data_IF_338822919830
#
_entry.id   IF_338822919830
#
_cell.length_a   1.000
_cell.length_b   1.000
_cell.length_c   1.000
_cell.angle_alpha   90.00
_cell.angle_beta   90.00
_cell.angle_gamma   90.00
#
_symmetry.space_group_name_H-M   'P 1'
#
loop_
_entity.id
_entity.type
_entity.pdbx_description
1 polymer ?
#
# COMPACT_ATOMS: atom_id res chain seq x y z
N UNK A 1 -24.41 -10.18 -18.12
CA UNK A 1 -23.53 -8.97 -17.15
C UNK A 1 -23.09 -7.82 -17.98
N UNK A 2 -22.03 -8.35 -18.79
CA UNK A 2 -22.01 -7.08 -19.63
C UNK A 2 -22.57 -5.88 -20.33
N UNK A 3 -24.04 -7.01 -20.96
CA UNK A 3 -25.21 -5.58 -20.89
C UNK A 3 -25.69 -4.88 -19.60
N UNK A 4 -25.88 -5.57 -18.54
CA UNK A 4 -26.24 -4.85 -17.41
C UNK A 4 -24.99 -3.58 -16.80
N UNK A 5 -23.68 -4.02 -17.49
CA UNK A 5 -22.41 -3.12 -16.61
C UNK A 5 -22.87 -2.01 -17.76
N UNK A 6 -23.10 -2.05 -19.06
CA UNK A 6 -23.32 -1.13 -20.56
C UNK A 6 -24.25 -0.11 -20.14
N UNK A 7 -25.45 -0.93 -19.48
CA UNK A 7 -27.06 -0.14 -18.98
C UNK A 7 -26.77 1.08 -18.40
N UNK A 8 -27.20 2.31 -19.22
CA UNK A 8 -27.58 3.75 -18.41
C UNK A 8 -28.50 3.39 -16.87
N UNK A 9 -29.51 2.59 -16.79
CA UNK A 9 -30.26 2.70 -16.02
C UNK A 9 -30.01 1.68 -14.77
N UNK A 10 -29.13 1.13 -15.23
CA UNK A 10 -28.43 -0.18 -13.98
C UNK A 10 -27.77 0.49 -13.20
N UNK A 11 -27.98 0.67 -11.77
CA UNK A 11 -27.11 1.19 -10.70
C UNK A 11 -25.94 -0.16 -10.33
N UNK A 12 -24.63 -0.17 -9.88
CA UNK A 12 -23.81 -0.63 -9.79
C UNK A 12 -23.43 -0.48 -8.12
N UNK A 13 -23.48 -1.71 -7.79
CA UNK A 13 -23.21 -1.64 -5.93
C UNK A 13 -21.86 -2.84 -6.18
N UNK A 14 -21.30 -2.16 -5.00
CA UNK A 14 -19.65 -2.87 -4.94
C UNK A 14 -19.39 -2.43 -3.21
N UNK A 15 -18.42 -3.45 -2.53
CA UNK A 15 -17.78 -2.98 -1.52
C UNK A 15 -16.61 -2.39 -2.03
N UNK A 16 -16.35 -1.31 -1.92
CA UNK A 16 -15.33 -0.38 -2.31
C UNK A 16 -15.17 0.22 -3.40
N UNK A 17 -16.42 0.38 -4.30
CA UNK A 17 -16.56 0.38 -5.57
C UNK A 17 -15.90 1.03 -6.05
N UNK A 18 -14.93 1.69 -5.64
CA UNK A 18 -13.99 2.79 -6.33
C UNK A 18 -12.98 1.68 -7.40
N UNK A 19 -12.82 0.59 -6.30
CA UNK A 19 -11.59 -0.51 -7.07
C UNK A 19 -12.27 -0.86 -8.43
N UNK A 20 -13.83 -1.29 -8.08
CA UNK A 20 -14.58 -2.43 -9.36
C UNK A 20 -14.32 -1.19 -10.22
N UNK A 21 -14.44 -0.29 -10.59
CA UNK A 21 -15.17 1.32 -11.05
C UNK A 21 -13.47 1.57 -11.78
N UNK A 22 -12.46 1.66 -11.16
CA UNK A 22 -11.34 1.49 -11.88
C UNK A 22 -10.58 0.56 -12.32
N UNK A 23 -10.86 -0.68 -11.62
CA UNK A 23 -10.86 -1.13 -12.40
C UNK A 23 -11.62 -2.12 -14.07
N UNK A 24 -12.53 -1.89 -14.03
CA UNK A 24 -13.65 -2.02 -15.14
C UNK A 24 -13.33 -0.52 -16.31
N UNK A 25 -12.63 0.32 -16.16
CA UNK A 25 -12.37 1.72 -17.05
C UNK A 25 -11.19 0.90 -17.41
N UNK A 26 -10.41 1.07 -16.77
CA UNK A 26 -8.92 0.39 -17.18
C UNK A 26 -8.68 -0.84 -18.02
N UNK A 27 -10.07 -1.62 -17.67
CA UNK A 27 -10.17 -2.70 -18.69
C UNK A 27 -11.10 -2.58 -20.10
N UNK A 28 -11.64 -0.89 -20.50
CA UNK A 28 -11.93 -0.51 -21.43
C UNK A 28 -13.80 -0.71 -21.12
N UNK A 29 -14.02 -0.86 -20.43
CA UNK A 29 -15.50 -0.54 -19.91
C UNK A 29 -16.19 0.43 -19.27
N UNK A 30 -16.25 1.44 -20.16
CA UNK A 30 -16.25 3.49 -19.58
C UNK A 30 -17.75 2.77 -18.74
N UNK A 31 -17.61 3.32 -17.34
CA UNK A 31 -19.21 3.11 -16.92
C UNK A 31 -19.06 4.88 -16.01
N UNK A 32 -20.17 5.30 -16.20
CA UNK A 32 -20.34 6.79 -15.78
C UNK A 32 -20.05 6.78 -14.28
N UNK A 33 -19.52 6.95 -12.98
CA UNK A 33 -19.49 7.19 -11.88
C UNK A 33 -21.04 7.18 -11.43
N UNK A 34 -21.65 7.82 -11.81
CA UNK A 34 -22.90 8.20 -11.16
C UNK A 34 -24.21 7.11 -10.95
N UNK A 35 -23.38 6.16 -11.70
CA UNK A 35 -24.14 4.79 -11.77
C UNK A 35 -23.34 3.77 -10.92
N UNK A 36 -22.52 4.11 -10.11
CA UNK A 36 -21.93 3.57 -8.99
C UNK A 36 -22.31 4.08 -7.72
N UNK A 37 -22.72 2.76 -6.78
CA UNK A 37 -22.72 2.97 -4.94
C UNK A 37 -22.19 2.71 -4.38
N UNK A 38 -21.22 2.88 -3.31
CA UNK A 38 -20.38 2.17 -2.63
C UNK A 38 -21.20 1.60 -1.28
N UNK A 39 -21.08 0.60 -0.72
CA UNK A 39 -21.80 -0.10 0.70
C UNK A 39 -20.50 0.56 1.27
N UNK A 40 -19.57 0.47 1.05
CA UNK A 40 -18.07 0.35 2.55
C UNK A 40 -18.22 2.10 2.64
N UNK A 41 -18.51 3.18 1.88
CA UNK A 41 -18.89 4.61 2.18
C UNK A 41 -20.02 4.60 2.64
N UNK A 42 -21.71 4.07 2.53
CA UNK A 42 -22.86 4.09 3.54
C UNK A 42 -22.78 3.57 4.40
N UNK A 43 -21.73 2.42 4.73
CA UNK A 43 -21.41 1.69 6.23
C UNK A 43 -20.61 2.60 7.09
N UNK A 44 -19.90 3.83 6.75
CA UNK A 44 -18.72 4.45 6.74
C UNK A 44 -19.91 5.52 7.74
N UNK A 45 -20.34 6.21 6.63
CA UNK A 45 -21.68 7.72 7.40
C UNK A 45 -22.45 6.65 8.27
N UNK A 46 -22.92 5.11 8.11
CA UNK A 46 -23.80 4.57 8.91
C UNK A 46 -22.94 4.71 10.64
N UNK A 47 -21.39 4.94 10.44
CA UNK A 47 -20.58 5.10 11.31
C UNK A 47 -19.66 3.53 11.85
N UNK A 48 -20.04 2.46 10.36
CA UNK A 48 -19.45 1.02 10.77
C UNK A 48 -17.93 1.70 10.57
N UNK A 49 -16.98 0.64 10.27
CA UNK A 49 -15.26 0.32 9.93
C UNK A 49 -15.58 0.39 8.11
N UNK A 50 -14.28 0.44 7.93
CA UNK A 50 -14.11 0.42 6.15
C UNK A 50 -13.91 -1.14 5.82
N UNK A 51 -13.66 -2.22 6.94
CA UNK A 51 -13.32 -3.67 6.77
C UNK A 51 -14.92 -4.32 6.34
N UNK A 52 -14.89 -5.03 5.13
CA UNK A 52 -16.40 -5.92 4.82
C UNK A 52 -16.45 -6.70 5.86
N UNK A 53 -15.12 -7.43 6.20
CA UNK A 53 -15.73 -8.61 7.21
C UNK A 53 -15.89 -8.00 8.91
N UNK A 54 -15.22 -6.71 9.39
CA UNK A 54 -15.29 -5.85 10.38
C UNK A 54 -17.24 -5.64 10.13
N UNK A 55 -17.38 -4.79 9.20
CA UNK A 55 -18.96 -4.50 9.02
C UNK A 55 -20.02 -5.12 8.54
N UNK A 56 -19.59 -6.75 8.34
CA UNK A 56 -20.28 -7.78 8.30
C UNK A 56 -20.46 -8.04 9.88
N UNK A 57 -19.29 -8.67 10.80
CA UNK A 57 -19.66 -9.00 11.67
C UNK A 57 -20.36 -7.20 12.85
N UNK A 58 -19.81 -6.54 12.91
CA UNK A 58 -21.01 -5.42 13.56
C UNK A 58 -22.12 -5.32 13.47
N UNK A 59 -22.74 -5.63 12.10
CA UNK A 59 -23.66 -5.41 11.96
C UNK A 59 -24.48 -7.03 12.24
N UNK A 60 -24.25 -8.01 12.72
CA UNK A 60 -24.06 -9.07 13.13
C UNK A 60 -25.02 -10.12 12.02
N UNK A 61 -24.01 -10.10 11.13
CA UNK A 61 -24.29 -11.54 10.08
C UNK A 61 -23.85 -12.83 10.59
N UNK A 62 -24.80 -13.62 10.48
CA UNK A 62 -24.60 -15.05 10.55
C UNK A 62 -23.27 -15.72 10.11
N UNK A 63 -22.63 -16.89 10.28
CA UNK A 63 -21.63 -16.65 9.61
C UNK A 63 -21.31 -17.59 8.52
N UNK A 64 -22.56 -17.58 7.80
CA UNK A 64 -22.55 -18.83 6.21
C UNK A 64 -22.55 -16.79 5.44
N UNK A 65 -22.95 -15.74 5.86
CA UNK A 65 -22.76 -14.85 5.28
C UNK A 65 -21.51 -13.81 5.76
N UNK A 66 -20.69 -14.71 6.64
CA UNK A 66 -19.80 -13.51 6.56
C UNK A 66 -18.45 -13.87 5.84
N UNK A 67 -17.56 -13.07 5.32
CA UNK A 67 -16.01 -13.38 4.69
C UNK A 67 -15.41 -14.32 5.27
N UNK A 68 -14.99 -14.98 4.02
CA UNK A 68 -14.08 -16.16 4.31
C UNK A 68 -12.82 -15.64 4.49
N UNK A 69 -11.94 -16.50 5.42
CA UNK A 69 -10.74 -16.04 5.84
C UNK A 69 -9.70 -16.43 4.83
N UNK A 70 -10.07 -17.32 4.03
CA UNK A 70 -8.94 -18.03 2.83
C UNK A 70 -8.98 -17.21 1.97
N UNK A 71 -9.28 -15.40 1.47
CA UNK A 71 -9.13 -15.16 0.53
C UNK A 71 -7.47 -14.60 0.36
N UNK A 72 -7.53 -13.80 1.62
CA UNK A 72 -5.20 -13.40 1.71
C UNK A 72 -4.70 -14.48 0.70
N UNK A 73 -4.62 -15.58 1.06
CA UNK A 73 -3.73 -16.23 0.41
C UNK A 73 -3.97 -16.56 -0.72
N UNK A 74 -5.21 -16.51 -1.63
CA UNK A 74 -5.83 -16.89 -2.69
C UNK A 74 -5.49 -15.49 -3.55
N UNK A 75 -5.92 -14.39 -2.95
CA UNK A 75 -5.43 -13.35 -3.34
C UNK A 75 -3.74 -12.77 -3.84
N UNK A 76 -2.77 -13.55 -3.21
CA UNK A 76 -1.51 -13.60 -2.70
C UNK A 76 -0.96 -14.43 -3.87
N UNK A 77 -1.48 -15.68 -4.18
CA UNK A 77 -1.22 -16.84 -5.41
C UNK A 77 -1.38 -16.53 -6.43
N UNK A 78 -2.35 -15.79 -7.21
CA UNK A 78 -3.60 -15.12 -8.35
C UNK A 78 -3.04 -14.27 -8.79
N UNK A 79 -3.32 -12.98 -7.64
CA UNK A 79 -3.01 -11.75 -8.04
C UNK A 79 -2.08 -11.28 -7.74
N UNK A 80 -0.65 -11.79 -7.53
CA UNK A 80 0.76 -11.07 -7.11
C UNK A 80 1.79 -11.99 -8.06
N UNK A 81 2.64 -11.39 -8.51
CA UNK A 81 3.77 -11.86 -9.21
C UNK A 81 4.91 -13.02 -8.38
N UNK A 82 4.08 -13.82 -9.06
CA UNK A 82 5.62 -15.57 -8.20
C UNK A 82 6.80 -14.80 -8.79
N UNK A 83 7.85 -15.65 -7.77
CA UNK A 83 8.99 -15.62 -8.22
C UNK A 83 9.36 -16.64 -9.54
N UNK A 84 10.28 -16.69 -10.29
CA UNK A 84 10.52 -17.80 -11.31
C UNK A 84 11.34 -19.01 -10.29
N UNK A 85 11.15 -20.20 -10.39
CA UNK A 85 12.03 -21.09 -9.62
C UNK A 85 11.71 -22.47 -10.91
N UNK A 86 12.88 -23.51 -11.00
CA UNK A 86 12.58 -24.83 -11.29
C UNK A 86 11.38 -25.19 -11.36
N UNK A 87 10.80 -25.27 -10.02
CA UNK A 87 9.96 -26.13 -9.29
C UNK A 87 8.66 -25.67 -10.38
N UNK A 88 8.22 -24.02 -10.23
CA UNK A 88 6.80 -23.79 -11.01
C UNK A 88 7.22 -23.63 -12.41
N UNK A 89 8.07 -23.90 -13.40
CA UNK A 89 8.56 -23.94 -14.48
C UNK A 89 9.17 -22.44 -15.03
N UNK A 90 9.63 -21.43 -13.78
CA UNK A 90 10.20 -20.35 -14.23
C UNK A 90 8.79 -18.79 -14.37
N UNK A 91 7.60 -19.69 -14.13
CA UNK A 91 6.93 -18.67 -14.66
C UNK A 91 6.69 -17.51 -13.53
N UNK A 92 6.45 -16.45 -13.88
CA UNK A 92 6.21 -15.12 -13.31
C UNK A 92 4.69 -14.76 -12.70
N UNK A 93 3.91 -15.61 -12.72
CA UNK A 93 2.51 -15.14 -12.83
C UNK A 93 1.86 -16.83 -12.69
N UNK A 94 0.94 -17.41 -11.30
CA UNK A 94 0.24 -18.12 -11.55
C UNK A 94 -1.46 -17.96 -12.53
N UNK A 95 -2.01 -18.70 -12.63
CA UNK A 95 -2.76 -18.43 -13.95
C UNK A 95 -3.77 -19.72 -13.03
N UNK A 96 -5.30 -19.83 -13.61
CA UNK A 96 -6.00 -20.86 -13.24
C UNK A 96 -5.58 -22.29 -12.68
N UNK A 97 -5.17 -22.69 -14.68
CA UNK A 97 -4.72 -23.99 -14.84
C UNK A 97 -3.68 -24.29 -14.15
N UNK A 98 -2.91 -23.62 -13.43
CA UNK A 98 -1.56 -24.17 -12.29
C UNK A 98 -2.16 -24.70 -11.51
N UNK A 99 -3.09 -23.94 -10.75
CA UNK A 99 -4.07 -25.08 -9.44
C UNK A 99 -5.76 -24.46 -9.41
N UNK A 100 -6.45 -25.57 -9.74
CA UNK A 100 -7.11 -25.53 -10.01
C UNK A 100 -8.12 -25.60 -9.12
N UNK A 101 -7.98 -26.04 -8.22
CA UNK A 101 -8.47 -26.56 -6.46
C UNK A 101 -8.92 -24.91 -5.63
N UNK A 102 -7.26 -24.57 -6.07
CA UNK A 102 -7.50 -23.19 -5.61
C UNK A 102 -8.19 -22.14 -6.21
N UNK A 103 -7.85 -22.27 -7.83
CA UNK A 103 -8.91 -21.38 -8.74
C UNK A 103 -10.43 -21.65 -8.24
N UNK A 104 -11.04 -22.97 -7.75
CA UNK A 104 -12.05 -23.20 -7.65
C UNK A 104 -12.56 -22.29 -6.14
N UNK A 105 -11.66 -22.69 -5.16
CA UNK A 105 -11.97 -21.48 -3.27
C UNK A 105 -11.66 -20.09 -4.18
N UNK A 106 -11.14 -19.69 -4.68
CA UNK A 106 -11.17 -18.54 -5.27
C UNK A 106 -12.37 -17.45 -6.01
N UNK A 107 -12.97 -18.21 -7.04
CA UNK A 107 -13.91 -18.23 -6.92
C UNK A 107 -15.52 -18.10 -5.86
N UNK A 108 -15.12 -19.33 -5.48
CA UNK A 108 -15.85 -19.14 -3.89
C UNK A 108 -15.95 -17.74 -3.35
N UNK A 109 -14.38 -17.88 -3.18
CA UNK A 109 -14.26 -16.93 -1.83
C UNK A 109 -14.72 -15.20 -2.54
N UNK A 110 -14.75 -14.81 -4.09
CA UNK A 110 -15.31 -14.12 -4.78
C UNK A 110 -16.97 -13.79 -4.61
N UNK A 111 -17.64 -15.06 -4.75
CA UNK A 111 -19.06 -15.04 -4.79
C UNK A 111 -19.15 -14.84 -3.00
N UNK A 112 -18.63 -15.61 -2.46
CA UNK A 112 -18.97 -14.90 -0.80
C UNK A 112 -18.61 -13.24 -0.63
N UNK A 113 -17.62 -12.83 -0.77
CA UNK A 113 -17.61 -11.26 -0.75
C UNK A 113 -18.81 -10.55 -0.96
N UNK A 114 -19.43 -11.01 -2.62
CA UNK A 114 -20.39 -10.05 -3.10
C UNK A 114 -21.84 -10.47 -2.54
N UNK A 115 -21.67 -11.65 -1.89
CA UNK A 115 -22.79 -12.27 -0.98
C UNK A 115 -22.97 -11.91 0.17
N UNK A 116 -22.03 -11.29 1.12
CA UNK A 116 -21.54 -10.83 2.64
C UNK A 116 -22.11 -9.24 2.28
N UNK A 117 -21.85 -8.28 0.89
CA UNK A 117 -21.96 -6.83 0.35
C UNK A 117 -23.16 -6.70 0.47
N UNK A 118 -23.99 -7.93 -0.34
CA UNK A 118 -25.74 -7.78 -0.35
C UNK A 118 -26.42 -7.40 1.01
N UNK A 119 -25.83 -8.46 1.88
CA UNK A 119 -26.41 -8.82 3.21
C UNK A 119 -26.58 -7.19 4.10
N UNK A 120 -25.27 -6.62 3.74
CA UNK A 120 -24.34 -5.81 4.63
C UNK A 120 -25.23 -4.54 4.48
N UNK A 121 -25.45 -4.23 2.47
CA UNK A 121 -26.62 -3.15 2.30
C UNK A 121 -27.83 -3.58 2.17
N UNK A 122 -28.33 -4.36 2.16
CA UNK A 122 -30.26 -4.60 2.98
C UNK A 122 -30.40 -4.17 4.41
N UNK A 123 -29.44 -4.26 4.97
CA UNK A 123 -29.49 -3.65 6.37
C UNK A 123 -29.22 -2.39 6.29
N UNK A 124 -27.98 -1.92 5.60
CA UNK A 124 -27.77 -0.21 5.49
C UNK A 124 -29.06 0.48 4.49
N UNK A 125 -29.48 0.51 3.88
CA UNK A 125 -30.81 0.44 3.42
C UNK A 125 -32.15 1.32 4.20
N UNK A 126 -32.37 0.56 5.78
CA UNK A 126 -33.07 0.79 6.75
C UNK A 126 -32.79 2.28 7.45
N UNK A 127 -31.16 2.87 6.90
CA UNK A 127 -30.84 4.17 6.83
C UNK A 127 -30.05 4.65 5.70
N UNK A 128 -30.92 5.05 5.04
CA UNK A 128 -30.32 5.32 3.55
C UNK A 128 -29.30 6.66 3.46
N UNK A 129 -28.13 6.67 2.57
CA UNK A 129 -26.88 7.77 2.75
C UNK A 129 -27.72 8.73 2.01
N UNK A 130 -27.81 9.94 2.53
CA UNK A 130 -28.16 11.22 1.88
C UNK A 130 -27.43 11.22 0.33
N UNK A 131 -28.41 12.15 -0.68
CA UNK A 131 -27.37 12.28 -2.38
C UNK A 131 -26.71 12.55 -2.23
N UNK A 132 -25.92 14.16 -1.27
CA UNK A 132 -24.92 15.05 -1.10
C UNK A 132 -23.90 14.16 -0.51
N UNK A 133 -24.04 12.79 0.45
CA UNK A 133 -22.71 11.89 0.48
C UNK A 133 -22.41 11.17 -0.54
N UNK A 134 -23.18 10.88 -1.32
CA UNK A 134 -22.81 10.04 -2.59
C UNK A 134 -21.88 10.81 -3.77
N UNK A 135 -22.79 12.19 -3.89
CA UNK A 135 -22.05 13.18 -4.65
C UNK A 135 -20.65 13.37 -4.53
N UNK A 136 -20.63 13.36 -2.96
CA UNK A 136 -19.10 13.73 -2.36
C UNK A 136 -18.00 12.67 -2.77
N UNK A 137 -18.79 11.11 -2.10
CA UNK A 137 -17.90 10.01 -2.79
C UNK A 137 -17.51 9.85 -4.01
N UNK A 138 -18.69 10.20 -4.78
CA UNK A 138 -18.36 10.45 -6.47
C UNK A 138 -17.36 11.04 -6.77
N UNK A 139 -17.43 12.63 -6.47
CA UNK A 139 -16.24 13.67 -6.88
C UNK A 139 -14.70 12.97 -6.32
N UNK A 140 -14.50 12.19 -4.77
CA UNK A 140 -13.53 11.41 -4.15
C UNK A 140 -13.21 10.99 -5.20
N UNK A 141 -13.85 10.05 -5.78
CA UNK A 141 -13.37 9.07 -6.99
C UNK A 141 -12.91 9.29 -7.93
N UNK A 142 -13.48 10.67 -8.50
CA UNK A 142 -13.19 11.77 -9.70
C UNK A 142 -11.89 12.58 -9.50
N UNK A 143 -11.50 12.94 -8.68
CA UNK A 143 -10.60 13.66 -8.28
C UNK A 143 -9.10 12.59 -8.13
N UNK A 144 -9.56 11.72 -7.07
CA UNK A 144 -8.15 10.87 -7.06
C UNK A 144 -8.15 9.89 -8.68
N UNK A 145 -8.88 9.73 -9.61
CA UNK A 145 -8.99 9.60 -11.08
C UNK A 145 -7.63 10.44 -11.68
N UNK A 146 -8.09 11.35 -11.25
CA UNK A 146 -7.50 12.91 -11.72
C UNK A 146 -6.59 13.19 -11.40
N UNK A 147 -5.95 12.54 -10.33
CA UNK A 147 -4.93 12.66 -9.61
C UNK A 147 -4.61 14.34 -9.59
N UNK A 148 -2.96 14.63 -9.32
CA UNK A 148 -2.63 15.84 -8.93
C UNK A 148 -1.26 15.81 -9.43
N UNK A 149 -1.19 17.36 -10.22
CA UNK A 149 -0.16 17.68 -11.31
C UNK A 149 1.24 17.78 -9.95
N UNK A 150 2.38 16.96 -10.47
CA UNK A 150 3.25 17.00 -9.85
C UNK A 150 4.87 17.89 -10.59
N UNK A 151 5.48 18.79 -10.16
CA UNK A 151 6.64 18.93 -10.70
C UNK A 151 8.26 17.54 -10.99
N UNK A 152 8.01 17.47 -12.10
CA UNK A 152 9.06 16.09 -12.77
C UNK A 152 10.38 16.65 -12.40
N UNK A 153 10.37 17.68 -12.77
CA UNK A 153 11.84 18.49 -12.97
C UNK A 153 12.39 18.13 -11.18
N UNK A 154 11.52 18.71 -10.28
CA UNK A 154 11.95 19.30 -8.87
C UNK A 154 11.74 17.56 -8.08
N UNK A 155 11.36 16.44 -9.17
CA UNK A 155 11.43 15.41 -8.50
C UNK A 155 12.81 14.30 -8.72
N UNK A 156 12.58 15.17 -10.22
CA UNK A 156 14.10 14.29 -10.34
C UNK A 156 15.58 14.90 -10.01
N UNK A 157 15.63 16.43 -10.02
CA UNK A 157 16.55 17.27 -8.73
C UNK A 157 16.86 16.57 -7.96
N UNK A 158 15.43 16.23 -6.96
CA UNK A 158 15.93 16.00 -5.90
C UNK A 158 16.42 14.52 -5.87
N UNK A 159 15.91 13.39 -6.43
CA UNK A 159 16.53 11.75 -6.74
C UNK A 159 17.87 11.90 -7.04
N UNK A 160 18.25 13.03 -8.04
CA UNK A 160 19.21 13.17 -8.27
C UNK A 160 20.55 13.86 -6.99
N UNK A 161 20.26 14.96 -6.24
CA UNK A 161 20.77 15.21 -5.30
C UNK A 161 20.90 13.88 -4.15
N UNK A 162 20.05 13.31 -4.13
CA UNK A 162 19.88 12.24 -2.61
C UNK A 162 21.13 11.27 -3.24
N UNK A 163 20.91 10.54 -4.02
CA UNK A 163 21.89 9.84 -4.95
C UNK A 163 23.15 10.20 -4.96
N UNK A 164 23.69 11.27 -5.42
CA UNK A 164 25.38 12.24 -5.52
C UNK A 164 25.15 12.20 -3.78
N UNK A 165 24.36 12.99 -2.88
CA UNK A 165 24.79 12.76 -1.07
C UNK A 165 24.58 11.53 -0.49
N UNK A 166 24.08 10.69 -1.19
CA UNK A 166 24.09 9.22 0.01
C UNK A 166 25.29 8.71 -0.75
N UNK A 167 25.64 9.03 -1.83
CA UNK A 167 27.09 7.96 -2.42
C UNK A 167 28.96 8.66 -1.54
N UNK A 168 28.37 10.16 -1.81
CA UNK A 168 29.50 10.84 -0.88
C UNK A 168 29.62 10.62 0.36
N UNK A 169 28.96 10.33 1.39
CA UNK A 169 28.39 9.81 2.75
C UNK A 169 28.53 8.51 2.96
N UNK A 170 28.35 7.70 1.73
CA UNK A 170 28.94 6.12 2.32
C UNK A 170 30.57 6.31 1.92
N UNK A 171 30.80 6.39 0.98
CA UNK A 171 32.84 6.55 0.68
C UNK A 171 33.14 7.44 2.00
N UNK A 172 32.64 8.33 2.22
CA UNK A 172 33.68 8.72 3.54
C UNK A 172 32.86 7.71 5.03
N UNK A 173 31.70 7.32 5.01
CA UNK A 173 31.87 6.64 6.10
C UNK A 173 32.72 4.86 6.20
N UNK A 174 32.92 4.49 4.68
CA UNK A 174 33.75 3.61 4.43
C UNK A 174 34.97 3.94 5.07
N UNK A 175 35.90 5.07 4.36
CA UNK A 175 36.93 5.81 4.53
C UNK A 175 37.38 6.24 5.98
N UNK A 176 35.94 6.37 6.63
CA UNK A 176 36.42 6.78 7.79
C UNK A 176 36.70 5.54 9.11
N UNK A 177 35.42 4.96 8.55
CA UNK A 177 35.34 3.92 9.35
C UNK A 177 36.01 2.40 9.49
N UNK A 178 36.34 1.85 7.98
CA UNK A 178 37.49 1.08 7.11
C UNK A 178 36.45 -0.08 7.03
N UNK A 179 34.78 0.24 7.23
CA UNK A 179 33.60 -1.11 7.14
C UNK A 179 33.43 -1.41 5.62
N UNK A 180 32.87 -2.16 5.56
CA UNK A 180 32.60 -2.86 3.68
C UNK A 180 31.52 -2.57 3.89
N UNK A 181 30.37 -2.42 4.79
CA UNK A 181 29.08 -2.12 4.59
C UNK A 181 28.72 -0.60 6.11
N UNK A 182 28.86 0.23 6.04
CA UNK A 182 28.30 1.30 6.92
C UNK A 182 27.04 1.76 7.15
N UNK A 183 26.12 1.22 6.79
CA UNK A 183 24.68 0.82 6.70
C UNK A 183 24.42 -0.08 7.22
N UNK A 184 25.25 -1.34 7.31
CA UNK A 184 24.93 -2.62 8.45
C UNK A 184 24.91 -2.18 10.05
N UNK A 185 24.11 -2.38 10.76
CA UNK A 185 23.69 -2.05 12.55
C UNK A 185 24.36 -2.42 13.24
N UNK A 186 24.63 -4.15 12.65
CA UNK A 186 25.53 -4.88 13.48
C UNK A 186 27.16 -4.06 13.34
N UNK A 187 27.60 -3.94 12.38
CA UNK A 187 28.47 -3.82 12.21
C UNK A 187 29.03 -2.10 12.79
N UNK A 188 28.05 -1.14 12.22
CA UNK A 188 28.56 -0.22 12.71
C UNK A 188 28.71 0.53 14.62
N UNK A 189 27.60 -0.66 15.38
CA UNK A 189 27.27 -1.22 16.53
C UNK A 189 29.11 -1.49 16.98
N UNK A 190 29.35 -2.73 16.99
CA UNK A 190 30.60 -3.28 17.20
C UNK A 190 31.86 -1.83 16.38
N UNK A 191 32.19 -1.19 15.73
CA UNK A 191 32.94 -0.53 14.99
C UNK A 191 32.83 1.18 16.33
N UNK A 192 31.83 1.50 17.21
CA UNK A 192 31.58 2.30 17.70
C UNK A 192 32.38 1.89 19.29
N UNK A 193 31.71 0.39 19.65
CA UNK A 193 32.15 -0.08 20.83
C UNK A 193 33.52 -0.67 20.79
N UNK A 194 33.93 -0.52 19.73
CA UNK A 194 36.11 -0.37 19.27
C UNK A 194 36.57 0.93 19.64
N UNK A 195 35.61 1.89 19.54
CA UNK A 195 36.34 3.21 19.25
C UNK A 195 35.47 4.02 20.88
N UNK A 196 35.10 3.29 21.57
CA UNK A 196 34.87 3.32 22.89
C UNK A 196 33.24 3.76 23.33
N UNK A 197 32.53 4.17 22.42
CA UNK A 197 31.07 4.70 22.17
C UNK A 197 30.47 2.93 22.50
N UNK A 198 29.65 3.44 23.47
CA UNK A 198 28.23 2.31 23.60
C UNK A 198 27.24 2.61 23.33
N UNK A 199 26.52 1.84 22.62
CA UNK A 199 25.16 1.93 22.12
C UNK A 199 24.30 0.44 21.88
N UNK A 200 23.16 0.56 21.92
CA UNK A 200 22.36 -0.92 22.06
C UNK A 200 21.58 -0.87 20.50
N UNK A 201 21.10 0.24 20.33
CA UNK A 201 20.93 0.57 18.96
C UNK A 201 21.62 1.98 17.78
N UNK A 202 20.91 1.52 16.57
CA UNK A 202 21.34 2.91 16.20
C UNK A 202 19.66 4.05 15.49
N UNK A 203 18.82 4.21 16.49
CA UNK A 203 17.48 4.30 15.95
C UNK A 203 17.80 6.20 16.36
N UNK A 204 16.60 6.75 15.67
CA UNK A 204 17.05 7.97 15.53
C UNK A 204 16.86 8.85 17.05
N UNK A 205 16.73 8.74 18.12
CA UNK A 205 16.72 9.10 19.27
C UNK A 205 17.89 8.71 20.15
N UNK A 206 18.53 7.82 19.68
CA UNK A 206 19.84 7.10 20.36
C UNK A 206 21.31 8.07 19.39
N UNK A 207 21.00 8.43 18.40
CA UNK A 207 21.97 8.88 17.63
C UNK A 207 22.19 10.27 18.15
N UNK A 208 20.53 11.02 18.44
CA UNK A 208 20.97 12.10 18.61
C UNK A 208 21.35 12.62 19.77
N UNK A 209 20.78 11.42 21.10
CA UNK A 209 21.43 11.33 21.94
C UNK A 209 22.84 11.24 21.99
N UNK A 210 23.57 10.31 21.76
CA UNK A 210 25.33 10.11 21.49
C UNK A 210 25.86 11.48 20.56
N UNK A 211 25.58 12.03 19.88
CA UNK A 211 25.61 13.32 18.95
C UNK A 211 25.56 14.41 20.42
N UNK A 212 24.92 14.74 20.82
CA UNK A 212 24.56 15.28 22.37
C UNK A 212 26.14 15.07 23.25
N UNK A 213 26.20 13.85 23.58
CA UNK A 213 27.83 13.74 24.20
C UNK A 213 28.97 14.06 24.31
N UNK A 214 29.91 13.89 24.83
CA UNK A 214 31.42 13.93 24.50
C UNK A 214 31.77 12.92 23.58
N UNK A 215 31.92 12.75 22.18
CA UNK A 215 32.66 11.77 21.33
C UNK A 215 33.69 11.97 20.60
N UNK A 216 34.77 11.43 20.82
CA UNK A 216 35.68 11.83 19.23
C UNK A 216 35.46 11.91 17.70
N UNK A 217 36.13 12.62 17.54
CA UNK A 217 35.64 13.52 16.29
C UNK A 217 35.43 12.68 15.18
N UNK A 218 36.25 11.28 15.61
CA UNK A 218 35.73 10.55 14.35
C UNK A 218 34.30 9.87 14.27
N UNK A 219 34.27 9.42 15.57
CA UNK A 219 32.85 8.59 16.23
C UNK A 219 31.76 9.59 15.84
N UNK A 220 31.76 10.81 16.35
CA UNK A 220 30.76 12.20 15.91
C UNK A 220 30.65 12.15 14.44
N UNK A 221 31.49 12.53 13.89
CA UNK A 221 31.16 12.19 12.50
C UNK A 221 30.56 11.21 11.75
N UNK A 222 30.78 9.93 12.37
CA UNK A 222 30.09 8.28 11.41
C UNK A 222 28.78 9.03 12.33
N UNK A 223 28.44 9.29 13.60
CA UNK A 223 27.13 9.78 14.12
C UNK A 223 26.18 10.66 12.99
N UNK A 224 27.10 11.95 12.84
CA UNK A 224 26.49 12.80 11.73
C UNK A 224 26.34 12.14 10.46
N UNK A 225 27.02 11.25 9.99
CA UNK A 225 26.40 10.62 8.24
C UNK A 225 25.69 9.54 8.73
N UNK A 226 25.16 8.81 9.76
CA UNK A 226 24.46 8.32 10.25
C UNK A 226 23.09 8.79 10.08
N UNK A 227 23.30 9.92 11.07
CA UNK A 227 21.67 10.69 11.26
C UNK A 227 21.07 11.52 9.82
N UNK A 228 22.25 11.89 8.70
CA UNK A 228 22.10 12.33 7.63
C UNK A 228 21.16 10.93 6.55
N UNK A 229 21.98 9.84 6.09
CA UNK A 229 21.89 8.89 5.79
C UNK A 229 20.74 8.16 6.34
N UNK A 230 20.05 7.89 7.81
CA UNK A 230 18.87 7.68 8.39
C UNK A 230 17.80 8.79 7.86
N UNK A 231 17.34 9.72 6.97
CA UNK A 231 16.11 10.30 6.53
C UNK A 231 15.50 10.42 5.67
N UNK A 232 14.49 9.85 5.77
CA UNK A 232 13.58 9.37 4.80
C UNK A 232 12.91 10.43 4.00
N UNK A 233 12.94 11.50 3.97
CA UNK A 233 12.00 12.72 3.41
C UNK A 233 12.37 12.54 1.61
N UNK A 234 13.12 11.49 1.51
CA UNK A 234 13.18 11.20 -0.33
C UNK A 234 12.66 10.64 -0.37
N UNK A 235 11.58 9.45 0.43
CA UNK A 235 10.59 8.62 0.03
C UNK A 235 9.47 9.53 -0.72
N UNK A 236 9.25 10.32 -0.24
CA UNK A 236 8.12 11.22 -0.75
C UNK A 236 8.15 11.38 -2.54
N UNK A 237 9.31 11.78 -3.10
CA UNK A 237 9.68 12.06 -4.19
C UNK A 237 9.79 10.79 -5.06
N UNK A 238 10.90 9.51 -4.55
CA UNK A 238 10.70 8.10 -5.00
C UNK A 238 8.93 8.06 -5.49
N UNK A 239 8.16 7.82 -3.92
CA UNK A 239 6.63 7.30 -4.33
C UNK A 239 6.42 8.54 -5.26
N UNK A 240 6.54 9.56 -5.63
CA UNK A 240 5.73 10.64 -6.49
C UNK A 240 6.09 9.85 -8.01
N UNK A 241 7.67 9.65 -8.24
CA UNK A 241 7.82 8.93 -9.48
C UNK A 241 7.61 8.20 -9.77
N UNK A 242 7.29 6.86 -8.99
CA UNK A 242 6.34 5.80 -9.07
C UNK A 242 5.36 5.99 -9.47
N UNK A 243 4.03 6.41 -9.09
CA UNK A 243 3.30 7.05 -9.05
C UNK A 243 2.57 7.96 -10.60
N UNK A 244 3.40 8.75 -10.70
CA UNK A 244 3.88 9.34 -12.27
C UNK A 244 3.13 9.01 -13.37
N UNK A 245 1.78 9.07 -13.90
CA UNK A 245 1.73 8.82 -14.90
C UNK A 245 2.26 8.76 -15.92
N UNK A 246 2.63 8.42 -17.47
CA UNK A 246 3.34 8.77 -18.56
C UNK A 246 3.08 10.03 -18.94
#
# INVERSE_FOLDING_TARGET
>A
LMQALADPNVIKHAYNAAFEWYCLNCAGYETPIEQWRCTMAHGLYCGYTAGLDATGKAIGLPQDKQKLTTGKALIRYFCVPCKPTKTNGSRTWNQPWHDTDKWELFKEYCLQDVVTEREILKRLDLFPMPEEEEHLWQMDVLMNAYGVRVDTDLIEGALYIDQISTQRLTDEAISLTGLQNPNSAAQLLQWLRDNGTEADNLQKATVAELLGGINPNKVRRMLEIRQQLGKTSIKKYVAMDTARGE
#
